data_IF_481773116415
#
_entry.id   IF_481773116415
#
_cell.length_a   1.000
_cell.length_b   1.000
_cell.length_c   1.000
_cell.angle_alpha   90.00
_cell.angle_beta   90.00
_cell.angle_gamma   90.00
#
_symmetry.space_group_name_H-M   'P 1'
#
loop_
_entity.id
_entity.type
_entity.pdbx_description
1 polymer ?
#
# COMPACT_ATOMS: atom_id res chain seq x y z
N UNK A 1 17.20 5.82 -37.97
CA UNK A 1 18.41 5.02 -38.18
C UNK A 1 19.04 5.42 -36.90
N UNK A 2 19.96 4.00 -36.50
CA UNK A 2 20.50 4.14 -35.59
C UNK A 2 21.66 5.29 -36.02
N UNK A 3 21.79 6.93 -35.26
CA UNK A 3 22.93 7.49 -35.47
C UNK A 3 24.48 6.91 -35.35
N UNK A 4 24.77 5.60 -34.93
CA UNK A 4 26.26 5.52 -34.85
C UNK A 4 26.04 3.42 -34.31
N UNK A 5 27.03 3.31 -34.93
CA UNK A 5 27.08 1.75 -34.85
C UNK A 5 27.17 1.15 -32.96
N UNK A 6 26.76 0.14 -32.53
CA UNK A 6 26.63 0.11 -31.12
C UNK A 6 27.58 0.21 -30.83
N UNK A 7 27.99 0.32 -29.60
CA UNK A 7 29.58 0.43 -28.97
C UNK A 7 29.53 -0.89 -28.47
N UNK A 8 31.12 -1.24 -28.07
CA UNK A 8 31.19 -2.82 -27.81
C UNK A 8 31.09 -2.97 -26.54
N UNK A 9 30.26 -1.81 -25.61
CA UNK A 9 29.39 -2.48 -24.22
C UNK A 9 28.49 -2.96 -24.78
N UNK A 10 27.27 -2.13 -25.36
CA UNK A 10 26.28 -2.11 -25.83
C UNK A 10 26.34 -3.85 -27.28
N UNK A 11 27.36 -3.89 -27.79
CA UNK A 11 26.99 -5.43 -28.72
C UNK A 11 27.16 -6.13 -27.70
N UNK A 12 28.14 -6.18 -26.58
CA UNK A 12 27.87 -7.34 -25.28
C UNK A 12 26.79 -7.24 -24.60
N UNK A 13 26.03 -6.60 -24.35
CA UNK A 13 24.45 -6.56 -23.52
C UNK A 13 23.85 -7.13 -24.62
N UNK A 14 23.64 -6.71 -26.24
CA UNK A 14 22.85 -7.52 -27.07
C UNK A 14 23.42 -8.88 -26.97
N UNK A 15 24.68 -9.20 -27.18
CA UNK A 15 25.30 -10.63 -26.97
C UNK A 15 24.66 -11.29 -25.99
N UNK A 16 24.66 -11.02 -24.41
CA UNK A 16 23.72 -11.62 -23.56
C UNK A 16 22.39 -11.64 -23.68
N UNK A 17 21.69 -10.60 -24.16
CA UNK A 17 19.93 -11.00 -24.40
C UNK A 17 19.82 -11.41 -25.15
N UNK A 18 20.77 -11.72 -25.71
CA UNK A 18 20.76 -13.64 -27.25
C UNK A 18 20.62 -14.29 -27.11
N UNK A 19 21.47 -14.88 -26.03
CA UNK A 19 22.35 -15.79 -25.22
C UNK A 19 20.95 -16.64 -24.34
N UNK A 20 20.16 -15.29 -23.73
CA UNK A 20 18.85 -15.24 -23.41
C UNK A 20 17.83 -15.87 -24.03
N UNK A 21 17.88 -15.91 -25.68
CA UNK A 21 16.40 -15.87 -26.20
C UNK A 21 15.92 -14.93 -26.72
N UNK A 22 16.54 -13.40 -26.38
CA UNK A 22 16.30 -12.11 -26.87
C UNK A 22 16.47 -11.55 -27.13
N UNK A 23 15.99 -10.85 -28.29
CA UNK A 23 16.19 -9.76 -29.62
C UNK A 23 16.45 -8.50 -28.97
N UNK A 24 17.12 -8.00 -28.77
CA UNK A 24 17.58 -6.74 -28.40
C UNK A 24 18.54 -5.50 -29.82
N UNK A 25 18.01 -4.66 -29.82
CA UNK A 25 18.85 -3.38 -31.04
C UNK A 25 19.49 -2.68 -29.85
N UNK A 26 20.57 -1.90 -30.70
CA UNK A 26 21.05 -0.69 -30.11
C UNK A 26 19.88 0.09 -29.86
N UNK A 27 19.11 0.66 -30.85
CA UNK A 27 18.02 1.52 -30.91
C UNK A 27 17.11 1.37 -29.57
N UNK A 28 17.04 0.17 -29.14
CA UNK A 28 16.09 -0.22 -27.82
C UNK A 28 16.95 0.24 -26.65
N UNK A 29 18.09 -0.44 -26.20
CA UNK A 29 19.74 0.30 -25.86
C UNK A 29 19.76 1.70 -25.50
N UNK A 30 19.36 2.16 -26.32
CA UNK A 30 19.61 4.05 -26.31
C UNK A 30 18.04 4.13 -26.06
N UNK A 31 17.23 4.65 -26.25
CA UNK A 31 16.14 4.38 -25.77
C UNK A 31 15.61 4.17 -24.31
N UNK A 32 16.19 3.17 -23.75
CA UNK A 32 15.95 2.63 -22.58
C UNK A 32 16.67 3.41 -21.41
N UNK A 33 18.11 3.87 -22.24
CA UNK A 33 18.77 4.88 -21.81
C UNK A 33 18.22 6.10 -21.40
N UNK A 34 17.32 6.87 -22.65
CA UNK A 34 16.93 7.98 -23.03
C UNK A 34 16.43 8.57 -21.58
N UNK A 35 16.59 9.76 -21.40
CA UNK A 35 15.84 10.55 -20.38
C UNK A 35 14.32 10.77 -19.90
N UNK A 36 13.50 11.35 -19.33
CA UNK A 36 14.28 11.50 -18.42
C UNK A 36 14.13 10.36 -17.09
N UNK A 37 13.50 9.62 -17.32
CA UNK A 37 13.46 8.22 -16.02
C UNK A 37 14.41 6.94 -17.10
N UNK A 38 15.59 7.20 -16.87
CA UNK A 38 16.43 6.06 -17.41
C UNK A 38 16.42 4.23 -17.45
N UNK A 39 15.42 3.89 -18.12
CA UNK A 39 15.15 2.26 -17.63
C UNK A 39 16.82 1.51 -17.56
N UNK A 40 17.66 2.03 -17.88
CA UNK A 40 19.49 1.20 -17.32
C UNK A 40 20.14 2.31 -17.24
N UNK A 41 21.49 2.26 -16.46
CA UNK A 41 22.58 2.96 -16.10
C UNK A 41 23.26 3.68 -17.41
N UNK A 42 23.44 4.58 -17.55
CA UNK A 42 24.76 5.05 -18.46
C UNK A 42 25.97 4.89 -18.42
N UNK A 43 26.48 4.06 -19.55
CA UNK A 43 27.72 3.18 -20.00
C UNK A 43 28.87 4.28 -18.73
N UNK A 44 29.24 3.65 -18.18
CA UNK A 44 30.50 4.58 -17.34
C UNK A 44 31.35 5.24 -17.92
N UNK A 45 31.87 6.37 -18.21
CA UNK A 45 33.00 6.85 -18.89
C UNK A 45 34.09 7.01 -18.79
N UNK A 46 34.75 5.67 -19.00
CA UNK A 46 36.14 5.58 -18.32
C UNK A 46 36.83 6.39 -19.26
N UNK A 47 38.01 7.30 -19.04
CA UNK A 47 38.69 8.27 -20.16
C UNK A 47 40.36 7.21 -19.68
N UNK A 48 40.62 6.27 -20.45
CA UNK A 48 41.92 5.87 -20.73
C UNK A 48 42.59 6.49 -21.34
N UNK A 49 43.98 7.28 -20.64
CA UNK A 49 45.00 7.87 -21.09
C UNK A 49 44.93 7.45 -23.01
N UNK A 50 44.89 8.09 -23.73
CA UNK A 50 44.70 7.50 -25.30
C UNK A 50 46.00 6.24 -25.55
N UNK A 51 45.90 5.82 -27.03
CA UNK A 51 45.10 6.25 -27.75
C UNK A 51 44.67 4.71 -28.32
N UNK A 52 43.73 4.04 -28.08
CA UNK A 52 42.21 3.22 -28.49
C UNK A 52 40.75 3.33 -27.93
N UNK A 53 40.48 4.03 -28.63
CA UNK A 53 38.63 4.73 -28.05
C UNK A 53 37.82 3.48 -27.70
N UNK A 54 37.05 3.32 -26.46
CA UNK A 54 36.50 2.87 -26.69
C UNK A 54 36.04 3.09 -24.81
N UNK A 55 34.41 3.64 -24.59
CA UNK A 55 33.78 3.44 -23.33
C UNK A 55 34.13 2.76 -23.10
N UNK A 56 34.88 1.73 -22.32
CA UNK A 56 34.63 0.26 -21.09
C UNK A 56 33.11 0.75 -20.09
N UNK A 57 32.17 0.23 -20.68
CA UNK A 57 31.02 0.05 -20.08
C UNK A 57 31.68 -1.87 -19.69
N UNK A 58 31.94 -1.75 -18.47
CA UNK A 58 31.80 -3.32 -17.75
C UNK A 58 30.29 -3.90 -18.12
N UNK A 59 30.30 -5.13 -19.18
CA UNK A 59 29.15 -5.71 -19.51
C UNK A 59 29.25 -6.30 -17.89
N UNK A 60 28.22 -5.53 -16.76
CA UNK A 60 28.21 -6.37 -15.30
C UNK A 60 26.84 -7.06 -15.95
N UNK A 61 26.46 -8.73 -15.27
CA UNK A 61 26.10 -9.58 -15.46
C UNK A 61 24.50 -9.28 -15.07
N UNK A 62 24.23 -8.19 -13.97
CA UNK A 62 23.18 -7.41 -13.65
C UNK A 62 22.65 -6.63 -14.51
N UNK A 63 23.13 -5.83 -15.46
CA UNK A 63 22.84 -4.72 -16.42
C UNK A 63 22.64 -6.17 -17.48
N UNK A 64 23.10 -7.04 -17.92
CA UNK A 64 22.73 -8.24 -19.08
C UNK A 64 21.08 -8.53 -18.47
N UNK A 65 21.09 -9.10 -17.41
CA UNK A 65 19.73 -9.25 -17.03
C UNK A 65 18.59 -8.83 -17.23
N UNK A 66 19.04 -7.45 -16.81
CA UNK A 66 17.79 -5.67 -16.74
C UNK A 66 17.69 -6.43 -18.26
N UNK A 67 18.60 -5.84 -19.22
CA UNK A 67 18.52 -5.74 -20.94
C UNK A 67 17.61 -7.14 -21.24
N UNK A 68 18.01 -8.32 -21.05
CA UNK A 68 16.97 -9.51 -21.06
C UNK A 68 15.30 -9.23 -20.78
N UNK A 69 15.38 -9.44 -19.34
CA UNK A 69 14.50 -9.27 -18.76
C UNK A 69 13.69 -7.68 -19.67
N UNK A 70 13.83 -6.33 -19.80
CA UNK A 70 12.93 -5.31 -20.78
C UNK A 70 13.01 -5.41 -22.04
N UNK A 71 13.76 -6.94 -22.70
CA UNK A 71 13.51 -7.39 -24.24
C UNK A 71 12.26 -8.50 -23.69
N UNK A 72 12.05 -9.03 -23.41
CA UNK A 72 11.19 -10.08 -22.49
C UNK A 72 10.01 -9.43 -22.67
N UNK A 73 9.61 -7.95 -21.81
CA UNK A 73 8.58 -7.16 -20.40
C UNK A 73 8.34 -6.17 -21.97
N UNK A 74 8.82 -5.92 -22.80
CA UNK A 74 8.72 -4.27 -23.15
C UNK A 74 7.78 -4.64 -24.27
N UNK A 75 6.41 -4.29 -24.36
CA UNK A 75 5.82 -4.36 -25.43
C UNK A 75 4.99 -2.87 -25.92
N UNK A 76 4.49 -2.88 -26.53
CA UNK A 76 4.17 -1.20 -27.32
C UNK A 76 3.16 -1.14 -26.53
N UNK A 77 2.83 0.16 -26.35
CA UNK A 77 2.28 0.98 -25.32
C UNK A 77 2.13 0.83 -23.97
N UNK A 78 2.81 0.17 -23.52
CA UNK A 78 3.12 -0.36 -22.33
C UNK A 78 3.99 1.18 -21.25
N UNK A 79 3.30 1.28 -20.09
CA UNK A 79 3.68 2.57 -19.54
C UNK A 79 5.52 2.21 -19.04
N UNK A 80 6.13 3.19 -18.77
CA UNK A 80 7.67 3.33 -18.51
C UNK A 80 7.49 3.10 -17.24
N UNK A 81 6.67 3.09 -16.63
CA UNK A 81 6.65 3.13 -14.89
C UNK A 81 6.30 1.97 -14.66
N UNK A 82 5.48 1.20 -15.29
CA UNK A 82 5.54 -0.41 -15.31
C UNK A 82 6.44 -1.42 -15.69
N UNK A 83 7.29 -0.64 -16.10
CA UNK A 83 8.47 -1.17 -16.56
C UNK A 83 9.54 -1.11 -15.86
N UNK A 84 9.87 -0.03 -14.72
CA UNK A 84 10.80 0.65 -13.85
C UNK A 84 10.11 -0.23 -13.34
N UNK A 85 8.98 -0.22 -12.20
CA UNK A 85 8.33 -0.97 -11.34
C UNK A 85 8.37 -2.27 -11.22
N UNK A 86 8.07 -3.16 -13.00
CA UNK A 86 8.21 -4.51 -13.10
C UNK A 86 9.70 -4.88 -12.79
N UNK A 87 10.75 -4.26 -13.72
CA UNK A 87 12.12 -4.32 -13.39
C UNK A 87 12.48 -4.64 -11.93
N UNK A 88 12.57 -3.52 -10.98
CA UNK A 88 12.49 -3.40 -9.66
C UNK A 88 12.02 -4.31 -8.40
N UNK A 89 11.13 -4.98 -8.92
CA UNK A 89 10.41 -6.12 -8.30
C UNK A 89 10.86 -7.17 -8.40
N UNK A 90 11.43 -7.46 -9.83
CA UNK A 90 12.50 -8.51 -10.54
C UNK A 90 13.23 -8.72 -9.36
N UNK A 91 14.10 -7.69 -8.62
CA UNK A 91 15.30 -7.49 -8.00
C UNK A 91 16.21 -7.04 -9.11
N UNK A 92 16.14 -6.72 -10.27
CA UNK A 92 16.94 -5.59 -11.08
C UNK A 92 17.59 -4.63 -10.50
N UNK A 93 18.97 -4.32 -11.43
CA UNK A 93 19.35 -2.95 -10.93
C UNK A 93 18.81 -1.57 -11.74
N UNK A 94 17.40 -1.46 -11.33
CA UNK A 94 17.29 0.02 -12.26
C UNK A 94 17.46 0.60 -11.75
N UNK A 95 18.15 1.82 -12.40
CA UNK A 95 18.74 3.67 -11.52
C UNK A 95 17.52 3.55 -10.59
N UNK A 96 18.05 4.22 -9.26
CA UNK A 96 17.08 4.61 -8.00
C UNK A 96 16.39 5.50 -8.31
N UNK A 97 16.94 6.76 -9.12
CA UNK A 97 16.07 8.12 -9.34
C UNK A 97 14.88 7.91 -9.96
N UNK A 98 14.98 6.49 -11.52
CA UNK A 98 13.60 6.00 -11.64
C UNK A 98 13.00 5.54 -11.25
N UNK A 99 13.32 4.53 -10.60
CA UNK A 99 12.30 4.03 -8.88
C UNK A 99 11.62 4.99 -8.15
N UNK A 100 12.05 6.12 -7.62
CA UNK A 100 11.85 7.00 -6.56
C UNK A 100 10.74 7.93 -8.11
N UNK A 101 11.24 8.11 -9.12
CA UNK A 101 10.34 9.17 -9.82
C UNK A 101 9.45 8.35 -10.39
N UNK A 102 9.29 6.92 -10.76
CA UNK A 102 7.68 5.79 -10.94
C UNK A 102 6.79 6.23 -9.70
N UNK A 103 7.50 5.45 -8.53
CA UNK A 103 6.40 6.08 -7.75
C UNK A 103 6.33 7.38 -7.25
N UNK A 104 6.80 8.45 -7.26
CA UNK A 104 6.70 9.90 -6.79
C UNK A 104 5.33 10.01 -8.07
N UNK A 105 5.50 9.78 -9.29
CA UNK A 105 4.64 10.15 -10.41
C UNK A 105 2.67 8.96 -10.00
N UNK A 106 3.64 8.51 -9.21
CA UNK A 106 1.96 8.12 -8.88
C UNK A 106 1.10 8.76 -8.00
N UNK A 107 2.00 8.92 -6.83
CA UNK A 107 1.36 9.94 -6.05
C UNK A 107 0.91 11.29 -6.33
N UNK A 108 1.88 12.05 -7.02
CA UNK A 108 0.89 12.83 -8.06
C UNK A 108 0.20 12.83 -8.91
N UNK A 109 -0.18 11.30 -9.65
CA UNK A 109 -1.16 10.90 -10.36
C UNK A 109 -2.00 10.91 -9.42
N UNK A 110 -2.75 10.55 -8.39
CA UNK A 110 -3.52 10.58 -7.20
C UNK A 110 -3.74 12.04 -7.02
N UNK A 111 -2.91 12.32 -6.49
CA UNK A 111 -3.30 13.82 -6.55
C UNK A 111 -4.20 14.91 -7.56
N UNK A 112 -3.82 14.31 -8.50
CA UNK A 112 -4.29 15.19 -9.74
C UNK A 112 -5.63 14.76 -10.03
N UNK A 113 -5.70 13.26 -9.60
CA UNK A 113 -7.37 12.61 -10.28
C UNK A 113 -8.44 13.44 -8.93
N UNK A 114 -7.84 13.44 -7.86
CA UNK A 114 -7.99 13.67 -6.24
C UNK A 114 -8.57 15.39 -6.70
N UNK A 115 -7.79 16.38 -7.44
CA UNK A 115 -8.16 17.66 -7.81
C UNK A 115 -9.13 17.37 -9.05
N UNK A 116 -9.14 16.48 -9.51
CA UNK A 116 -10.04 16.35 -10.80
C UNK A 116 -11.53 16.11 -10.48
N UNK A 117 -11.65 15.44 -9.27
CA UNK A 117 -13.08 15.05 -8.86
C UNK A 117 -13.86 15.87 -7.82
N UNK A 118 -12.47 16.91 -6.89
CA UNK A 118 -12.97 18.18 -6.00
C UNK A 118 -13.40 19.87 -7.17
N UNK A 119 -13.02 19.65 -8.33
CA UNK A 119 -13.08 20.43 -9.08
C UNK A 119 -12.77 21.98 -8.49
N UNK A 120 -12.72 22.88 -9.16
CA UNK A 120 -11.97 24.18 -8.55
C UNK A 120 -12.36 24.73 -7.51
N UNK A 121 -11.68 24.86 -6.38
CA UNK A 121 -12.41 25.84 -5.77
C UNK A 121 -12.60 27.36 -5.62
N UNK A 122 -13.98 27.91 -6.04
CA UNK A 122 -14.21 28.72 -6.75
C UNK A 122 -13.91 30.28 -5.31
N UNK A 123 -13.65 31.47 -5.63
CA UNK A 123 -13.12 32.11 -4.61
C UNK A 123 -14.07 32.79 -4.06
N UNK A 124 -14.36 32.62 -2.94
CA UNK A 124 -14.88 33.01 -1.50
C UNK A 124 -16.39 31.37 -1.25
N UNK A 125 -15.99 30.83 -1.92
CA UNK A 125 -16.47 29.51 -1.45
C UNK A 125 -16.30 29.01 -0.01
N UNK A 126 -16.90 28.21 0.43
CA UNK A 126 -16.60 27.58 1.71
C UNK A 126 -16.22 26.09 1.24
N UNK A 127 -14.25 26.29 2.41
CA UNK A 127 -13.77 24.53 1.59
C UNK A 127 -14.62 23.67 2.15
N UNK A 128 -15.60 23.63 2.95
CA UNK A 128 -15.97 22.52 3.88
C UNK A 128 -17.24 21.80 2.55
N UNK A 129 -18.18 23.14 2.47
CA UNK A 129 -18.77 22.93 0.82
C UNK A 129 -18.27 22.13 -0.65
N UNK A 130 -17.35 22.86 -0.97
CA UNK A 130 -16.49 22.23 -1.86
C UNK A 130 -15.98 20.84 -1.81
N UNK A 131 -15.33 20.20 -0.38
CA UNK A 131 -15.25 18.67 -0.28
C UNK A 131 -16.59 17.72 -0.06
N UNK A 132 -17.53 18.68 -0.33
CA UNK A 132 -19.01 17.73 0.60
C UNK A 132 -19.44 17.68 -1.28
N UNK A 133 -19.19 18.58 -1.88
CA UNK A 133 -19.77 18.42 -3.20
C UNK A 133 -18.96 17.40 -3.75
N UNK A 134 -17.35 17.40 -3.55
CA UNK A 134 -16.27 16.28 -4.51
C UNK A 134 -16.28 15.26 -4.35
N UNK A 135 -16.89 15.39 -2.66
CA UNK A 135 -17.18 13.50 -2.02
C UNK A 135 -18.18 13.20 -2.42
N UNK A 136 -18.89 14.04 -3.09
CA UNK A 136 -20.48 13.31 -3.46
C UNK A 136 -20.39 12.80 -4.66
N UNK A 137 -19.62 13.37 -5.56
CA UNK A 137 -19.18 12.99 -7.15
C UNK A 137 -17.92 11.87 -6.69
N UNK A 138 -17.32 11.53 -5.84
CA UNK A 138 -16.46 10.40 -6.01
C UNK A 138 -17.30 9.53 -5.40
N UNK A 139 -18.23 9.75 -4.49
CA UNK A 139 -19.25 8.47 -3.86
C UNK A 139 -19.86 8.02 -4.87
N UNK A 140 -20.53 8.50 -5.81
CA UNK A 140 -21.43 8.27 -7.23
C UNK A 140 -20.53 7.74 -8.20
N UNK A 141 -19.67 8.14 -8.39
CA UNK A 141 -18.32 7.59 -9.07
C UNK A 141 -17.87 5.73 -8.67
N UNK A 142 -17.65 5.95 -7.45
CA UNK A 142 -17.09 4.83 -6.29
C UNK A 142 -18.07 3.83 -6.10
N UNK A 143 -19.41 4.02 -6.46
CA UNK A 143 -20.70 3.28 -5.63
C UNK A 143 -20.49 1.53 -5.56
N UNK A 144 -19.79 0.98 -6.51
CA UNK A 144 -18.79 -0.17 -6.74
C UNK A 144 -17.72 -0.45 -5.69
N UNK A 145 -17.54 0.19 -5.25
CA UNK A 145 -16.14 -0.02 -4.44
C UNK A 145 -16.33 1.10 -2.88
N UNK A 146 -17.28 1.84 -2.72
CA UNK A 146 -17.56 2.68 -1.26
C UNK A 146 -17.46 2.14 -0.06
N UNK A 147 -18.14 1.29 0.46
CA UNK A 147 -18.74 0.37 1.72
C UNK A 147 -18.95 -0.86 1.58
N UNK A 148 -19.25 -1.63 0.52
CA UNK A 148 -19.36 -2.80 0.32
C UNK A 148 -18.23 -3.67 1.10
N UNK A 149 -18.41 -4.08 2.30
CA UNK A 149 -17.86 -5.07 2.98
C UNK A 149 -17.89 -6.80 1.68
N UNK A 150 -16.81 -7.27 1.24
CA UNK A 150 -17.06 -7.83 0.16
C UNK A 150 -18.06 -9.25 0.44
N UNK A 151 -18.65 -10.39 -0.18
CA UNK A 151 -19.65 -10.82 -0.11
C UNK A 151 -19.59 -12.47 0.82
N UNK A 152 -18.34 -12.55 0.40
CA UNK A 152 -17.42 -13.66 0.91
C UNK A 152 -16.92 -13.79 2.05
N UNK A 153 -16.16 -12.47 2.66
CA UNK A 153 -15.99 -11.30 4.04
C UNK A 153 -17.42 -11.86 4.88
N UNK A 154 -18.40 -10.97 4.37
CA UNK A 154 -19.64 -11.16 5.22
C UNK A 154 -19.82 -12.52 5.55
N UNK A 155 -20.06 -13.34 4.93
CA UNK A 155 -20.32 -15.20 4.84
C UNK A 155 -19.22 -15.57 5.75
N UNK A 156 -18.46 -15.23 6.12
CA UNK A 156 -17.07 -15.85 7.07
C UNK A 156 -17.60 -15.31 8.16
N UNK A 157 -17.70 -14.20 8.35
CA UNK A 157 -18.03 -13.65 9.80
C UNK A 157 -19.60 -13.87 10.40
N UNK A 158 -20.26 -13.82 9.37
CA UNK A 158 -21.87 -14.76 9.69
C UNK A 158 -21.43 -16.01 10.07
N UNK A 159 -21.04 -16.88 9.72
CA UNK A 159 -20.55 -18.23 10.10
C UNK A 159 -20.07 -18.51 11.38
N UNK A 160 -18.52 -17.88 11.15
CA UNK A 160 -17.99 -17.67 13.10
C UNK A 160 -19.18 -17.02 14.19
N UNK A 161 -19.96 -16.71 13.68
CA UNK A 161 -20.95 -15.77 14.89
C UNK A 161 -22.06 -16.61 15.08
N UNK A 162 -22.19 -17.54 13.86
CA UNK A 162 -23.10 -18.93 14.47
C UNK A 162 -22.27 -20.10 14.79
N UNK A 163 -21.52 -20.20 15.02
CA UNK A 163 -20.49 -20.90 15.36
C UNK A 163 -20.18 -21.41 16.84
N UNK A 164 -20.92 -22.40 17.29
CA UNK A 164 -21.49 -22.99 18.89
C UNK A 164 -20.42 -22.96 19.80
N UNK A 165 -19.03 -23.22 18.97
CA UNK A 165 -17.78 -23.19 19.96
C UNK A 165 -17.20 -21.44 20.13
N UNK A 166 -17.87 -20.78 19.75
CA UNK A 166 -17.63 -19.14 19.72
C UNK A 166 -18.91 -18.53 20.15
N UNK A 167 -20.18 -19.31 21.09
CA UNK A 167 -20.99 -18.92 21.49
C UNK A 167 -20.70 -18.03 22.81
N UNK A 168 -20.17 -18.33 23.70
CA UNK A 168 -19.48 -17.30 24.61
C UNK A 168 -18.68 -16.20 24.31
N UNK A 169 -17.76 -16.64 23.36
CA UNK A 169 -16.95 -15.69 22.93
C UNK A 169 -17.82 -14.07 22.90
N UNK A 170 -18.62 -14.31 21.87
CA UNK A 170 -19.20 -13.10 21.03
C UNK A 170 -20.03 -12.24 21.83
N UNK A 171 -20.98 -12.53 23.32
CA UNK A 171 -21.45 -12.00 24.50
C UNK A 171 -19.99 -10.84 24.82
N UNK A 172 -19.07 -11.14 25.05
CA UNK A 172 -17.66 -10.85 25.41
C UNK A 172 -17.48 -9.66 24.88
N UNK A 173 -17.49 -10.15 23.60
CA UNK A 173 -16.46 -9.04 22.60
C UNK A 173 -17.68 -8.23 22.32
N UNK A 174 -19.21 -8.14 22.72
CA UNK A 174 -20.58 -7.40 22.47
C UNK A 174 -20.34 -6.32 23.45
N UNK A 175 -19.89 -6.50 24.72
CA UNK A 175 -19.42 -6.06 25.86
C UNK A 175 -18.50 -4.63 25.97
N UNK A 176 -17.54 -5.63 25.41
CA UNK A 176 -16.06 -4.46 24.52
C UNK A 176 -16.48 -3.35 24.05
N UNK A 177 -17.66 -3.65 23.31
CA UNK A 177 -18.42 -2.49 21.82
C UNK A 177 -18.99 -1.31 22.52
N UNK A 178 -19.32 -1.71 23.84
CA UNK A 178 -20.18 -0.70 24.44
C UNK A 178 -21.38 -0.37 24.35
N UNK A 179 -22.13 -0.56 23.04
CA UNK A 179 -23.70 -0.46 22.68
C UNK A 179 -23.72 1.11 22.01
N UNK A 180 -22.97 1.65 21.96
CA UNK A 180 -23.22 2.87 21.95
C UNK A 180 -21.58 3.55 20.54
N UNK A 181 -22.16 4.08 19.57
CA UNK A 181 -23.63 5.26 19.34
C UNK A 181 -23.20 5.95 17.72
N UNK A 182 -22.04 5.94 17.02
CA UNK A 182 -21.66 6.23 16.40
C UNK A 182 -22.01 5.76 15.06
N UNK A 183 -23.20 6.24 14.30
CA UNK A 183 -23.97 5.54 12.70
C UNK A 183 -22.71 5.66 12.12
N UNK A 184 -22.66 4.78 11.48
CA UNK A 184 -21.51 3.98 10.32
C UNK A 184 -21.86 5.49 8.95
N UNK A 185 -20.94 5.63 8.40
CA UNK A 185 -20.66 6.72 7.28
C UNK A 185 -21.33 5.50 5.96
N UNK A 186 -22.09 6.63 5.22
CA UNK A 186 -22.62 5.98 3.88
C UNK A 186 -21.14 6.30 2.75
N UNK A 187 -21.31 6.51 1.90
CA UNK A 187 -20.23 6.37 0.93
C UNK A 187 -19.87 7.98 0.65
N UNK A 188 -21.04 8.85 0.46
CA UNK A 188 -20.60 9.85 0.87
C UNK A 188 -19.90 10.65 1.60
N UNK A 189 -20.13 10.28 2.85
CA UNK A 189 -19.41 10.55 4.25
C UNK A 189 -18.29 10.02 4.43
N UNK A 190 -18.13 8.63 4.13
CA UNK A 190 -16.63 7.87 3.99
C UNK A 190 -15.74 8.69 2.56
N UNK A 191 -16.34 8.98 1.49
CA UNK A 191 -15.14 10.31 0.36
C UNK A 191 -14.99 11.55 1.16
N UNK A 192 -15.76 12.30 2.22
CA UNK A 192 -15.80 13.16 2.27
C UNK A 192 -14.64 13.16 3.72
N UNK A 193 -14.73 12.10 4.56
CA UNK A 193 -13.84 12.19 5.49
C UNK A 193 -12.47 11.53 4.90
N UNK A 194 -12.37 10.94 4.09
CA UNK A 194 -11.03 10.47 3.73
C UNK A 194 -10.26 11.42 2.76
N UNK A 195 -11.41 12.30 1.92
CA UNK A 195 -11.11 13.87 1.72
C UNK A 195 -10.24 14.51 2.30
N UNK A 196 -10.55 15.12 3.69
CA UNK A 196 -10.41 15.84 4.54
C UNK A 196 -8.96 15.13 5.07
N UNK A 197 -8.90 14.10 5.25
CA UNK A 197 -7.38 13.55 5.87
C UNK A 197 -6.30 13.38 4.69
N UNK A 198 -7.15 13.26 3.39
CA UNK A 198 -5.82 13.41 2.23
C UNK A 198 -5.57 14.54 2.23
N UNK A 199 -6.49 15.73 2.28
CA UNK A 199 -6.32 17.18 2.21
C UNK A 199 -5.15 17.69 3.59
N UNK A 200 -5.72 17.20 4.49
CA UNK A 200 -4.99 18.20 6.06
C UNK A 200 -4.59 17.19 6.86
N UNK A 201 -4.65 15.96 6.20
CA UNK A 201 -3.94 15.05 7.09
C UNK A 201 -4.91 15.01 8.57
N UNK A 202 -3.71 14.73 9.72
CA UNK A 202 -4.15 14.49 10.34
C UNK A 202 -5.26 15.54 11.16
N UNK A 203 -4.57 16.54 10.92
CA UNK A 203 -5.57 18.08 11.27
C UNK A 203 -7.21 18.16 11.10
N UNK A 204 -6.94 17.18 10.30
CA UNK A 204 -8.26 17.20 9.32
C UNK A 204 -9.34 16.36 9.99
N UNK A 205 -9.54 15.23 11.05
CA UNK A 205 -9.92 14.36 11.31
C UNK A 205 -10.15 14.25 12.98
N UNK A 206 -10.69 14.18 12.97
CA UNK A 206 -11.58 13.94 15.13
C UNK A 206 -11.22 12.77 14.91
N UNK A 207 -10.56 11.97 16.08
CA UNK A 207 -10.43 10.62 16.81
C UNK A 207 -12.39 9.94 15.93
N UNK A 208 -13.16 11.06 16.36
CA UNK A 208 -14.72 10.35 16.54
C UNK A 208 -15.03 9.95 15.01
N UNK A 209 -14.62 10.68 14.08
CA UNK A 209 -14.29 10.43 12.95
C UNK A 209 -13.98 9.31 12.18
N UNK A 210 -12.69 9.31 12.70
CA UNK A 210 -11.76 7.83 12.48
C UNK A 210 -12.76 6.43 12.50
N UNK A 211 -12.80 6.39 14.43
CA UNK A 211 -14.12 5.23 14.66
C UNK A 211 -14.98 5.26 13.64
N UNK A 212 -15.89 6.03 13.41
CA UNK A 212 -16.78 6.21 12.57
C UNK A 212 -16.32 5.68 11.14
N UNK A 213 -15.36 5.91 10.21
CA UNK A 213 -14.44 5.30 9.34
C UNK A 213 -14.36 3.37 9.68
N UNK A 214 -14.25 3.28 10.53
CA UNK A 214 -13.61 2.48 10.72
C UNK A 214 -15.09 1.17 11.27
N UNK A 215 -15.69 1.44 11.81
CA UNK A 215 -17.46 1.31 11.69
C UNK A 215 -17.85 0.95 10.61
N UNK A 216 -17.96 1.92 9.49
CA UNK A 216 -18.21 1.66 8.02
C UNK A 216 -17.13 0.90 7.11
N UNK A 217 -16.15 0.55 7.35
CA UNK A 217 -15.15 -0.68 6.82
C UNK A 217 -15.70 -2.14 7.35
N UNK A 218 -16.32 -2.18 8.76
CA UNK A 218 -16.44 -3.34 9.15
C UNK A 218 -17.86 -3.74 9.14
N UNK A 219 -18.74 -3.29 8.65
CA UNK A 219 -20.19 -3.36 8.29
C UNK A 219 -21.43 -2.41 9.43
N UNK A 220 -22.42 -2.56 8.79
CA UNK A 220 -23.22 -1.59 9.94
C UNK A 220 -23.86 -3.12 10.81
N UNK A 221 -23.73 -2.99 11.81
CA UNK A 221 -23.89 -3.49 13.08
C UNK A 221 -22.95 -5.05 13.59
N UNK A 222 -21.88 -4.66 12.83
CA UNK A 222 -20.33 -5.82 13.70
C UNK A 222 -19.64 -5.15 14.39
N UNK A 223 -19.24 -5.88 15.63
CA UNK A 223 -18.55 -5.49 16.75
C UNK A 223 -17.39 -4.67 16.51
N UNK A 224 -17.08 -4.44 16.69
CA UNK A 224 -15.98 -3.14 16.66
C UNK A 224 -15.11 -2.91 17.92
N UNK A 225 -14.48 -3.59 18.51
CA UNK A 225 -14.21 -3.05 20.13
C UNK A 225 -13.07 -1.39 19.48
N UNK A 226 -12.21 -2.42 19.05
CA UNK A 226 -11.32 -0.49 18.38
C UNK A 226 -11.96 -0.01 17.96
N UNK A 227 -13.03 0.57 17.31
CA UNK A 227 -14.03 1.62 17.21
C UNK A 227 -14.35 2.40 18.11
N UNK A 228 -15.27 1.67 19.26
CA UNK A 228 -15.22 2.12 20.58
C UNK A 228 -14.44 2.19 21.50
N UNK A 229 -12.83 1.75 21.09
CA UNK A 229 -11.91 2.45 22.46
C UNK A 229 -11.79 3.81 21.63
N UNK A 230 -11.67 4.24 20.83
CA UNK A 230 -11.23 5.73 19.55
C UNK A 230 -12.53 6.66 19.75
N UNK A 231 -13.55 5.93 20.62
CA UNK A 231 -15.00 6.66 20.56
C UNK A 231 -15.21 6.99 21.97
N UNK A 232 -14.79 5.91 23.18
CA UNK A 232 -15.35 6.09 24.50
C UNK A 232 -14.80 6.28 25.50
N UNK A 233 -13.37 6.29 25.53
CA UNK A 233 -12.44 5.99 26.36
C UNK A 233 -12.10 7.32 26.64
N UNK A 234 -11.79 7.77 27.81
CA UNK A 234 -11.13 8.93 27.87
C UNK A 234 -10.29 9.22 29.63
N UNK A 235 -10.01 7.58 29.62
CA UNK A 235 -8.54 7.39 30.54
C UNK A 235 -8.02 5.92 30.22
N UNK A 236 -6.61 6.21 29.96
CA UNK A 236 -5.68 5.20 30.20
C UNK A 236 -5.98 4.30 29.05
N UNK A 237 -4.55 3.60 28.16
CA UNK A 237 -3.03 4.46 28.19
C UNK A 237 -3.04 5.02 26.73
N UNK A 238 -3.41 5.45 25.66
CA UNK A 238 -3.90 6.30 24.67
C UNK A 238 -3.73 8.07 25.16
N UNK A 239 -3.50 7.99 26.42
CA UNK A 239 -3.47 9.73 26.81
C UNK A 239 -2.53 10.39 26.26
N UNK A 240 -1.36 9.67 25.61
CA UNK A 240 -0.69 10.21 24.84
C UNK A 240 -0.59 10.64 23.43
N UNK A 241 -1.69 9.96 23.23
CA UNK A 241 -2.92 9.88 21.82
C UNK A 241 -3.68 11.44 21.76
N UNK A 242 -4.12 11.24 22.75
CA UNK A 242 -5.26 12.39 23.13
C UNK A 242 -4.48 13.83 23.52
N UNK A 243 -3.68 13.83 24.51
CA UNK A 243 -3.12 14.97 24.78
C UNK A 243 -2.08 15.46 23.24
N UNK A 244 -1.75 14.50 22.55
CA UNK A 244 -1.69 14.88 21.16
C UNK A 244 -2.78 15.52 20.37
N UNK A 245 -2.75 16.51 19.81
CA UNK A 245 -3.35 16.81 18.93
C UNK A 245 -3.27 16.13 17.14
N UNK A 246 -4.56 15.54 16.33
CA UNK A 246 -4.40 14.18 15.90
C UNK A 246 -3.23 13.69 14.89
N UNK A 247 -2.10 14.79 14.76
CA UNK A 247 -0.77 14.43 14.14
C UNK A 247 0.11 14.22 15.02
N UNK A 248 -0.48 13.91 16.45
CA UNK A 248 0.71 12.73 17.25
C UNK A 248 -0.12 11.69 17.27
N UNK A 249 -0.90 11.37 16.67
CA UNK A 249 -1.56 9.72 16.47
C UNK A 249 -0.26 9.22 15.49
N UNK A 250 0.53 7.92 16.45
CA UNK A 250 1.82 7.45 15.75
C UNK A 250 1.75 7.31 14.42
N UNK A 251 1.89 7.88 13.26
CA UNK A 251 1.87 7.83 11.61
C UNK A 251 0.93 8.70 11.23
N UNK A 252 0.39 9.36 11.74
CA UNK A 252 -0.55 10.17 10.92
C UNK A 252 0.19 11.49 10.22
N UNK A 253 0.60 12.17 9.40
CA UNK A 253 1.06 13.13 9.20
C UNK A 253 0.20 14.54 9.19
N UNK A 254 1.09 15.65 9.91
CA UNK A 254 0.55 17.14 10.46
C UNK A 254 -0.46 17.45 8.87
N UNK A 255 0.34 17.23 7.91
CA UNK A 255 -0.42 17.82 6.51
C UNK A 255 -0.70 16.77 5.78
N UNK A 256 -1.29 17.41 4.22
CA UNK A 256 -1.30 16.48 3.45
C UNK A 256 -0.97 15.26 3.25
N UNK A 257 -1.31 13.83 3.45
CA UNK A 257 -1.61 12.51 2.62
C UNK A 257 -0.45 12.36 2.01
N UNK A 258 -1.46 12.70 0.87
CA UNK A 258 -0.54 12.96 -0.40
C UNK A 258 1.04 13.30 -0.32
N UNK A 259 1.39 14.64 0.65
CA UNK A 259 3.16 15.05 0.73
C UNK A 259 3.45 14.05 1.27
N UNK A 260 3.00 13.46 2.72
CA UNK A 260 3.95 12.55 3.07
C UNK A 260 3.87 11.46 2.13
N UNK A 261 2.92 10.85 1.85
CA UNK A 261 3.36 9.68 0.49
C UNK A 261 4.30 10.01 0.13
N UNK A 262 4.59 10.85 -0.62
CA UNK A 262 5.82 11.46 -1.67
C UNK A 262 7.08 11.76 -1.02
N UNK A 263 7.11 12.52 0.18
CA UNK A 263 8.26 11.89 1.22
C UNK A 263 8.64 10.26 1.55
N UNK A 264 7.70 9.61 1.81
CA UNK A 264 7.99 8.53 1.90
C UNK A 264 8.73 7.43 0.89
N UNK A 265 8.32 8.21 -0.19
CA UNK A 265 9.21 7.59 -1.40
C UNK A 265 10.59 8.28 -1.55
N UNK A 266 10.74 9.32 -1.34
CA UNK A 266 12.21 9.92 -1.33
C UNK A 266 13.09 9.84 -0.22
N UNK A 267 12.14 9.52 0.96
CA UNK A 267 13.18 9.42 2.15
C UNK A 267 13.51 7.85 2.68
N UNK A 268 12.43 6.62 1.67
CA UNK A 268 12.65 5.08 2.33
C UNK A 268 13.54 4.86 1.70
N UNK A 269 14.55 3.73 2.49
CA UNK A 269 15.59 3.23 1.72
C UNK A 269 15.07 2.13 0.95
N UNK A 270 15.71 1.75 -0.22
CA UNK A 270 15.09 1.57 -1.62
C UNK A 270 14.90 0.11 -1.56
N UNK A 271 15.77 -0.86 0.07
CA UNK A 271 15.27 -2.07 0.41
C UNK A 271 14.24 -2.20 0.75
N UNK A 272 13.83 -1.17 1.68
CA UNK A 272 12.21 -1.52 2.18
C UNK A 272 11.07 -0.82 1.23
N UNK A 273 11.63 0.14 0.18
CA UNK A 273 10.71 0.49 -1.22
C UNK A 273 10.77 -1.25 -1.65
N UNK A 274 11.20 -1.80 -1.73
CA UNK A 274 11.39 -3.03 -2.14
C UNK A 274 10.74 -4.18 -1.64
N UNK A 275 10.92 -4.21 -0.11
CA UNK A 275 10.16 -5.16 0.55
C UNK A 275 8.14 -5.05 1.03
N UNK A 276 7.89 -3.45 0.73
CA UNK A 276 6.71 -3.27 0.35
C UNK A 276 6.36 -3.38 -0.73
N UNK A 277 6.79 -3.51 -1.88
CA UNK A 277 6.29 -3.76 -3.21
C UNK A 277 6.41 -5.02 -3.27
N UNK A 278 6.72 -6.06 -2.59
CA UNK A 278 7.39 -7.68 -2.50
C UNK A 278 5.81 -8.07 -1.42
N UNK A 279 5.26 -7.28 -0.28
CA UNK A 279 4.60 -7.20 0.29
C UNK A 279 2.96 -7.33 -0.26
N UNK A 280 2.83 -6.22 -0.66
CA UNK A 280 1.43 -5.53 -1.71
C UNK A 280 1.54 -6.61 -2.69
N UNK A 281 2.66 -7.46 -3.63
CA UNK A 281 2.07 -8.40 -4.20
C UNK A 281 1.89 -9.55 -3.54
N UNK A 282 1.87 -9.70 -2.07
CA UNK A 282 1.45 -10.94 -1.42
C UNK A 282 -0.31 -10.93 -1.11
N UNK A 283 -0.46 -9.43 -1.03
CA UNK A 283 -1.80 -9.45 -0.21
C UNK A 283 -3.00 -10.31 -1.19
N UNK A 284 -3.24 -10.73 -2.07
CA UNK A 284 -4.36 -10.87 -3.09
C UNK A 284 -4.64 -12.55 -2.27
N UNK A 285 -2.94 -13.17 -2.50
CA UNK A 285 -2.85 -14.77 -1.98
C UNK A 285 -3.09 -14.95 -0.53
N UNK A 286 -2.82 -13.95 0.10
CA UNK A 286 -2.68 -13.98 1.81
C UNK A 286 -4.01 -14.30 1.97
N UNK A 287 -4.95 -12.98 1.14
CA UNK A 287 -6.43 -12.95 1.78
C UNK A 287 -7.35 -14.30 1.39
N UNK A 288 -6.68 -14.45 -0.12
CA UNK A 288 -7.28 -15.36 -0.57
C UNK A 288 -6.91 -17.44 0.46
N UNK A 289 -5.69 -16.96 0.98
CA UNK A 289 -5.77 -18.69 1.91
C UNK A 289 -5.97 -18.23 2.86
N UNK A 290 -5.87 -17.26 4.03
CA UNK A 290 -6.74 -16.48 5.15
C UNK A 290 -8.39 -17.25 4.65
N UNK A 291 -9.30 -16.66 3.55
CA UNK A 291 -10.32 -17.22 3.55
C UNK A 291 -10.56 -18.82 3.50
N UNK A 292 -9.80 -19.23 2.42
CA UNK A 292 -10.01 -20.64 2.63
C UNK A 292 -9.43 -21.49 3.73
N UNK A 293 -8.40 -21.10 4.56
CA UNK A 293 -8.14 -21.82 6.03
C UNK A 293 -9.27 -21.33 7.05
N UNK A 294 -10.32 -20.15 7.01
CA UNK A 294 -11.47 -20.22 8.37
C UNK A 294 -12.07 -20.73 7.55
N UNK A 295 -12.81 -21.20 6.17
CA UNK A 295 -13.86 -21.60 6.08
C UNK A 295 -13.56 -22.79 6.16
N UNK A 296 -12.60 -23.29 6.28
CA UNK A 296 -11.85 -25.15 6.03
C UNK A 296 -12.33 -25.24 7.69
N UNK A 297 -12.42 -24.24 8.80
CA UNK A 297 -12.23 -24.55 10.33
C UNK A 297 -13.77 -24.01 10.38
N UNK A 298 -14.36 -23.49 9.66
CA UNK A 298 -15.76 -23.40 9.65
C UNK A 298 -16.64 -24.58 9.76
N UNK A 299 -16.20 -25.28 8.48
CA UNK A 299 -16.73 -26.27 7.72
C UNK A 299 -16.45 -27.74 8.63
N UNK A 300 -15.34 -28.00 9.49
CA UNK A 300 -15.02 -28.49 10.81
C UNK A 300 -15.94 -28.49 11.88
N UNK A 301 -16.44 -27.31 12.52
CA UNK A 301 -17.07 -26.85 13.34
C UNK A 301 -16.19 -26.56 14.58
N UNK A 302 -14.77 -26.37 14.06
CA UNK A 302 -13.69 -26.31 15.20
C UNK A 302 -13.07 -25.02 15.19
N UNK A 303 -12.85 -24.01 15.73
CA UNK A 303 -12.79 -22.56 15.28
C UNK A 303 -10.77 -22.88 15.66
N UNK A 304 -9.72 -22.80 14.83
CA UNK A 304 -8.53 -23.08 14.84
C UNK A 304 -7.44 -21.12 15.10
N UNK A 305 -6.28 -21.54 14.66
CA UNK A 305 -5.41 -20.44 14.32
C UNK A 305 -5.63 -19.61 12.91
N UNK A 306 -6.71 -19.97 12.14
CA UNK A 306 -7.06 -18.94 11.17
C UNK A 306 -8.14 -18.14 11.97
N UNK A 307 -9.34 -18.58 12.15
CA UNK A 307 -10.45 -17.89 12.77
C UNK A 307 -10.12 -17.37 13.92
N UNK A 308 -8.66 -17.60 14.41
CA UNK A 308 -8.44 -16.40 15.67
C UNK A 308 -8.06 -15.26 15.07
N UNK A 309 -6.90 -15.71 13.84
CA UNK A 309 -6.10 -14.11 12.97
C UNK A 309 -7.66 -13.87 12.62
N UNK A 310 -8.44 -14.08 11.90
CA UNK A 310 -9.73 -13.70 11.53
C UNK A 310 -10.43 -12.77 12.24
N UNK A 311 -10.68 -13.27 13.40
CA UNK A 311 -11.15 -12.56 14.61
C UNK A 311 -10.43 -11.16 15.27
N UNK A 312 -9.75 -11.69 15.57
CA UNK A 312 -8.58 -10.37 15.91
C UNK A 312 -8.43 -9.24 14.47
N UNK A 313 -8.21 -9.40 13.45
CA UNK A 313 -8.72 -8.65 12.20
C UNK A 313 -9.97 -7.94 12.02
N UNK A 314 -11.00 -8.65 12.90
CA UNK A 314 -12.00 -7.88 12.68
C UNK A 314 -12.21 -6.55 13.62
N UNK A 315 -11.70 -7.12 15.35
CA UNK A 315 -11.42 -6.64 16.26
C UNK A 315 -10.97 -4.88 16.16
N UNK A 316 -9.63 -5.34 15.49
CA UNK A 316 -8.92 -3.99 15.43
C UNK A 316 -8.39 -3.48 13.80
N UNK A 317 -9.74 -3.77 13.26
CA UNK A 317 -9.52 -3.47 11.52
C UNK A 317 -8.53 -3.09 10.29
N UNK A 318 -7.25 -3.04 10.94
CA UNK A 318 -6.40 -3.54 9.92
C UNK A 318 -5.91 -4.43 9.41
N UNK A 319 -5.78 -5.48 9.31
CA UNK A 319 -6.38 -6.77 8.53
C UNK A 319 -7.24 -6.64 7.67
N UNK A 320 -8.41 -6.07 8.37
CA UNK A 320 -9.71 -6.29 7.91
C UNK A 320 -9.74 -5.71 6.71
N UNK A 321 -8.63 -4.29 6.41
CA UNK A 321 -8.66 -3.38 5.25
C UNK A 321 -7.48 -4.17 4.31
N UNK A 322 -6.83 -4.69 4.83
CA UNK A 322 -5.87 -5.79 3.81
C UNK A 322 -6.18 -6.38 3.49
N UNK A 323 -7.02 -7.40 3.50
CA UNK A 323 -8.15 -8.76 3.13
C UNK A 323 -9.36 -7.97 1.82
N UNK A 324 -9.58 -6.88 2.53
CA UNK A 324 -10.75 -5.97 1.64
C UNK A 324 -9.87 -5.38 0.16
N UNK A 325 -8.67 -5.44 0.52
CA UNK A 325 -7.50 -4.74 -0.80
C UNK A 325 -7.27 -6.21 -1.34
N UNK A 326 -6.54 -6.81 -0.76
CA UNK A 326 -6.34 -8.11 -1.26
C UNK A 326 -7.48 -8.81 -2.48
N UNK A 327 -8.41 -9.31 -1.38
CA UNK A 327 -9.20 -9.78 -2.31
C UNK A 327 -10.53 -8.92 -3.64
N UNK A 328 -10.52 -7.02 -3.28
CA UNK A 328 -10.68 -6.68 -4.57
C UNK A 328 -10.00 -6.39 -5.43
N UNK A 329 -8.63 -6.55 -5.79
CA UNK A 329 -7.54 -6.60 -6.40
C UNK A 329 -6.71 -8.15 -6.40
N UNK A 330 -7.34 -9.21 -7.20
CA UNK A 330 -6.33 -10.58 -7.31
C UNK A 330 -5.00 -10.26 -8.12
N UNK A 331 -5.41 -9.75 -9.12
CA UNK A 331 -4.26 -9.28 -9.83
C UNK A 331 -4.04 -7.63 -10.10
N UNK A 332 -3.25 -7.19 -9.12
CA UNK A 332 -3.20 -5.88 -9.24
C UNK A 332 -2.46 -4.95 -10.33
N UNK A 333 -2.65 -4.15 -10.94
CA UNK A 333 -1.54 -3.07 -12.14
C UNK A 333 -0.67 -2.97 -10.80
N UNK A 334 0.49 -2.35 -11.46
CA UNK A 334 1.56 -1.48 -11.16
C UNK A 334 1.53 -0.75 -10.20
N UNK A 335 0.14 -0.25 -10.77
CA UNK A 335 -0.15 1.22 -10.39
C UNK A 335 -1.30 0.55 -9.44
N UNK A 336 -1.75 -0.17 -8.80
CA UNK A 336 -2.36 -0.73 -7.71
C UNK A 336 -1.23 -0.92 -6.69
N UNK A 337 -0.49 -2.51 -6.76
CA UNK A 337 0.60 -2.61 -6.04
C UNK A 337 1.58 -1.38 -5.51
N UNK A 338 1.58 -0.11 -6.17
CA UNK A 338 2.43 0.83 -5.63
C UNK A 338 1.28 1.40 -4.70
N UNK A 339 0.51 1.94 -4.89
CA UNK A 339 -0.88 2.25 -4.00
C UNK A 339 -0.64 1.25 -2.49
N UNK A 340 -0.84 -0.06 -2.96
CA UNK A 340 -0.75 -0.60 -1.47
C UNK A 340 0.37 -0.79 -0.91
N UNK A 341 1.66 -0.64 -1.74
CA UNK A 341 3.07 -0.70 -0.85
C UNK A 341 3.08 0.52 -0.43
N UNK A 342 2.71 1.86 -1.00
CA UNK A 342 2.68 2.81 0.17
C UNK A 342 1.92 3.05 1.68
N UNK A 343 0.65 2.41 1.01
CA UNK A 343 0.02 2.57 2.18
C UNK A 343 0.46 0.81 3.15
N UNK A 344 0.76 0.16 2.79
CA UNK A 344 2.22 -0.55 3.73
C UNK A 344 3.24 0.11 4.34
N UNK A 345 3.62 0.81 4.22
CA UNK A 345 4.92 1.53 4.54
C UNK A 345 4.25 2.61 5.60
N UNK A 346 3.46 3.28 5.20
CA UNK A 346 2.73 4.00 6.05
C UNK A 346 2.23 3.80 7.55
N UNK A 347 1.39 2.52 6.98
CA UNK A 347 0.90 1.63 8.71
C UNK A 347 2.34 1.09 8.72
N UNK A 348 2.97 0.74 8.37
CA UNK A 348 4.39 0.28 9.11
C UNK A 348 4.79 1.22 10.31
N UNK A 349 5.33 2.25 9.07
CA UNK A 349 5.80 3.71 10.38
C UNK A 349 4.72 3.58 11.67
N UNK A 350 3.47 3.79 11.11
CA UNK A 350 2.69 4.09 12.39
C UNK A 350 3.33 2.80 13.95
N UNK A 351 3.14 1.40 13.16
CA UNK A 351 3.44 0.53 13.78
C UNK A 351 4.71 0.76 14.76
N UNK A 352 5.73 0.92 14.20
CA UNK A 352 7.02 1.10 15.05
C UNK A 352 6.82 1.96 15.55
N UNK A 353 6.42 2.93 15.14
CA UNK A 353 6.31 4.66 16.09
C UNK A 353 5.34 3.58 17.53
N UNK A 354 4.64 3.03 17.39
CA UNK A 354 3.72 2.50 18.42
C UNK A 354 3.87 1.61 19.41
N UNK A 355 5.42 -0.15 18.51
CA UNK A 355 5.95 -0.22 19.31
C UNK A 355 7.14 0.60 20.25
N UNK A 356 7.74 1.04 19.49
CA UNK A 356 8.83 2.16 20.44
C UNK A 356 8.42 2.48 21.23
N UNK A 357 7.14 2.61 22.15
CA UNK A 357 6.18 3.23 23.02
C UNK A 357 5.66 1.77 23.94
N UNK A 358 5.71 1.52 23.11
CA UNK A 358 5.04 -0.08 24.02
C UNK A 358 5.82 -0.46 25.16
N UNK A 359 5.03 -0.94 26.11
CA UNK A 359 5.78 -2.02 27.51
C UNK A 359 5.69 -3.66 26.60
N UNK A 360 6.06 -4.29 26.86
CA UNK A 360 6.45 -5.97 27.00
C UNK A 360 4.85 -6.81 26.50
N UNK A 361 3.66 -6.46 27.03
CA UNK A 361 2.39 -7.07 26.78
C UNK A 361 2.23 -6.21 25.26
N UNK A 362 2.45 -5.15 25.45
CA UNK A 362 1.97 -3.79 23.67
C UNK A 362 2.39 -4.50 23.08
N UNK A 363 3.73 -5.08 22.79
CA UNK A 363 4.49 -5.52 21.91
C UNK A 363 4.33 -7.00 21.79
N UNK A 364 4.07 -7.94 22.84
CA UNK A 364 2.87 -8.60 22.73
C UNK A 364 1.96 -8.94 21.64
N UNK A 365 0.85 -8.14 22.12
CA UNK A 365 -0.43 -7.72 21.52
C UNK A 365 -0.26 -7.50 20.05
N UNK A 366 1.19 -6.33 20.12
CA UNK A 366 1.18 -6.02 18.06
C UNK A 366 1.39 -7.30 17.32
N UNK A 367 2.58 -7.97 18.12
CA UNK A 367 2.86 -9.23 17.16
C UNK A 367 1.74 -9.92 16.85
N UNK A 368 0.59 -9.93 17.81
CA UNK A 368 -0.81 -11.09 17.28
C UNK A 368 -1.60 -10.03 16.67
N UNK A 369 -1.14 -9.11 16.48
CA UNK A 369 -2.38 -7.94 15.75
C UNK A 369 -1.52 -7.83 14.36
N UNK A 370 -0.76 -7.83 14.12
CA UNK A 370 0.10 -7.37 13.24
C UNK A 370 -0.07 -8.65 11.63
N UNK A 371 -0.93 -8.16 10.21
CA UNK A 371 -1.14 -9.07 9.62
C UNK A 371 0.21 -9.45 8.71
N UNK A 372 0.47 -10.65 8.26
CA UNK A 372 1.46 -11.50 7.78
C UNK A 372 2.07 -10.60 6.71
N UNK A 373 1.34 -9.86 5.45
CA UNK A 373 2.01 -8.89 4.96
C UNK A 373 2.54 -7.60 5.33
N UNK A 374 2.28 -7.26 6.38
CA UNK A 374 3.12 -5.62 7.19
C UNK A 374 4.40 -6.27 7.95
N UNK A 375 4.08 -7.60 8.50
CA UNK A 375 5.21 -7.68 9.30
C UNK A 375 6.62 -7.78 8.29
N UNK A 376 7.00 -7.91 7.48
CA UNK A 376 8.58 -7.72 6.84
C UNK A 376 9.14 -6.29 6.78
N UNK A 377 7.48 -5.13 7.20
CA UNK A 377 8.16 -3.96 7.01
C UNK A 377 8.64 -3.32 8.63
N UNK A 378 7.89 -4.22 9.56
CA UNK A 378 7.79 -3.11 11.09
C UNK A 378 9.16 -3.75 11.56
N UNK A 379 10.14 -2.97 12.30
CA UNK A 379 11.20 -3.39 12.77
C UNK A 379 10.86 -3.82 14.21
N UNK A 380 11.68 -4.81 15.06
CA UNK A 380 11.01 -5.12 16.40
C UNK A 380 10.34 -5.87 16.31
N UNK A 381 9.25 -6.80 15.15
CA UNK A 381 8.72 -8.37 15.61
C UNK A 381 9.57 -9.28 15.01
N UNK A 382 9.07 -10.14 15.72
CA UNK A 382 10.15 -11.55 14.98
C UNK A 382 9.39 -12.02 13.89
N UNK A 383 10.32 -12.52 13.21
CA UNK A 383 10.04 -12.93 11.47
C UNK A 383 9.28 -14.16 12.16
N UNK A 384 7.95 -14.54 11.13
CA UNK A 384 7.47 -16.00 12.47
C UNK A 384 7.19 -16.69 10.82
#
# INVERSE_FOLDING_TARGET
MARTSPSPADARLIEYARSQGVEVTARQLERWRGKPDPLLPRNERSWPGRPVGGSSSTADGEIGELVAWLGKHQKQGRSRDHLILGAFAAGLRVPESSVRSAFGRHVIEMAADLRKNLGPLLPGADPDDWVGDGASRIALEQQHRGAGVNRRIRKIDKSLRELPALAEFWPTIGALDGSAGAEPLDNAGLAFHSVLGILLGADGIMPETIARVVRSRSGVSDLNPGAYLLETDNGDPLQALRDAPAHQVPGLPESSMLHHLHSLVLDTPLERLRAAWQAAGTLATWAEDLCAAVETEIAYGLPGPASEKWIYGMLFSLSRDLIRVGLAEPNPTPSQQCSSALSLLFVAGGTEAALALADEDGRHRADLLTPAPLRPLVAGLPAR
#
